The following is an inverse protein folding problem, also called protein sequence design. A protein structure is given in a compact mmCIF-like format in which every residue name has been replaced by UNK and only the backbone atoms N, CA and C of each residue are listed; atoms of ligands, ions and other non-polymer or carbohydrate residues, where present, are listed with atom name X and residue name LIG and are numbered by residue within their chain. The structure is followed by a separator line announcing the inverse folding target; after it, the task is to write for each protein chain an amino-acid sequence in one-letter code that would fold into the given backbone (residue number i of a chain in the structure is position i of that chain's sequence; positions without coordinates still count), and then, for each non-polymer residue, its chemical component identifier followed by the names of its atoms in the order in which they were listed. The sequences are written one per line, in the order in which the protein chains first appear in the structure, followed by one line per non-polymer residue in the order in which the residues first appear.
data_IF_778876310608
#
_entry.id   IF_778876310608
#
_cell.length_a   1.000
_cell.length_b   1.000
_cell.length_c   1.000
_cell.angle_alpha   90.00
_cell.angle_beta   90.00
_cell.angle_gamma   90.00
#
_symmetry.space_group_name_H-M   'P 1'
#
loop_
_entity.id
_entity.type
_entity.pdbx_description
1 polymer ?
#
# COMPACT_ATOMS: atom_id res chain seq x y z
N UNK A 1 -25.25 -23.40 -13.34
CA UNK A 1 -24.28 -23.04 -13.16
C UNK A 1 -24.49 -21.44 -13.44
N UNK A 2 -24.39 -20.81 -12.74
CA UNK A 2 -24.16 -19.16 -12.96
C UNK A 2 -22.57 -19.28 -14.02
N UNK A 3 -22.57 -18.49 -15.00
CA UNK A 3 -21.92 -17.94 -15.56
C UNK A 3 -20.54 -16.94 -14.80
N UNK A 4 -19.24 -17.39 -14.86
CA UNK A 4 -18.54 -16.77 -14.24
C UNK A 4 -18.63 -15.53 -14.24
N UNK A 5 -18.60 -14.37 -13.13
CA UNK A 5 -18.04 -12.70 -13.72
C UNK A 5 -17.00 -12.70 -14.27
N UNK A 6 -17.05 -11.95 -15.42
CA UNK A 6 -15.76 -11.46 -16.26
C UNK A 6 -15.00 -10.10 -16.11
N UNK A 7 -14.24 -9.95 -15.37
CA UNK A 7 -13.57 -9.07 -14.99
C UNK A 7 -11.64 -8.78 -15.75
N UNK A 8 -11.79 -7.41 -16.28
CA UNK A 8 -10.62 -7.01 -16.81
C UNK A 8 -10.38 -6.26 -15.67
N UNK A 9 -8.84 -6.23 -15.45
CA UNK A 9 -8.07 -4.86 -14.45
C UNK A 9 -7.05 -4.79 -15.06
N UNK A 10 -6.79 -3.49 -14.68
CA UNK A 10 -5.50 -2.66 -15.55
C UNK A 10 -4.68 -2.01 -14.21
N UNK A 11 -3.62 -2.69 -14.58
CA UNK A 11 -2.46 -2.14 -13.30
C UNK A 11 -1.76 -1.97 -13.07
N UNK A 12 -0.88 -1.04 -13.10
CA UNK A 12 0.72 -0.60 -13.05
C UNK A 12 1.32 -0.91 -12.18
N UNK A 13 0.53 -1.13 -10.82
CA UNK A 13 1.48 -1.69 -9.93
C UNK A 13 1.41 -3.13 -9.97
N UNK A 14 1.05 -4.10 -10.84
CA UNK A 14 0.86 -5.24 -10.86
C UNK A 14 1.90 -5.56 -11.88
N UNK A 15 2.95 -4.91 -12.24
CA UNK A 15 4.18 -5.28 -12.53
C UNK A 15 5.14 -6.03 -11.81
N UNK A 16 4.72 -5.53 -10.41
CA UNK A 16 5.73 -6.39 -9.20
C UNK A 16 5.03 -7.46 -8.83
N UNK A 17 5.92 -8.84 -8.80
CA UNK A 17 5.00 -9.72 -9.01
C UNK A 17 4.36 -10.34 -7.27
N UNK A 18 4.93 -9.87 -6.64
CA UNK A 18 4.21 -10.25 -5.36
C UNK A 18 3.02 -9.70 -4.96
N UNK A 19 2.33 -8.87 -5.69
CA UNK A 19 1.52 -7.95 -5.67
C UNK A 19 0.29 -8.91 -6.26
N UNK A 20 0.35 -9.78 -7.34
CA UNK A 20 0.20 -10.78 -8.25
C UNK A 20 -0.91 -11.70 -7.44
N UNK A 21 -0.42 -11.65 -6.21
CA UNK A 21 -0.92 -12.85 -5.01
C UNK A 21 -2.67 -12.17 -5.15
N UNK A 22 -3.19 -11.37 -4.87
CA UNK A 22 -4.06 -10.51 -5.14
C UNK A 22 -5.01 -11.17 -5.93
N UNK A 23 -4.54 -11.28 -7.58
CA UNK A 23 -5.36 -11.17 -8.49
C UNK A 23 -5.66 -12.83 -8.07
N UNK A 24 -4.64 -13.96 -8.37
CA UNK A 24 -4.82 -15.01 -7.82
C UNK A 24 -6.21 -15.71 -6.90
N UNK A 25 -6.11 -14.62 -5.91
CA UNK A 25 -6.88 -14.96 -4.42
C UNK A 25 -8.10 -14.55 -5.04
N UNK A 26 -8.85 -13.20 -6.21
CA UNK A 26 -9.83 -13.45 -6.91
C UNK A 26 -10.46 -13.97 -7.39
N UNK A 27 -9.62 -14.75 -8.74
CA UNK A 27 -9.77 -15.99 -8.91
C UNK A 27 -10.07 -17.15 -8.53
N UNK A 28 -9.30 -17.53 -7.67
CA UNK A 28 -10.10 -18.78 -6.70
C UNK A 28 -11.64 -18.90 -6.04
N UNK A 29 -12.09 -16.88 -6.03
CA UNK A 29 -12.95 -16.91 -5.54
C UNK A 29 -14.30 -17.40 -7.16
N UNK A 30 -13.53 -17.57 -8.21
CA UNK A 30 -15.11 -17.92 -9.11
C UNK A 30 -15.14 -16.82 -10.59
N UNK A 31 -13.86 -15.72 -10.09
CA UNK A 31 -13.73 -14.37 -10.97
C UNK A 31 -13.02 -15.04 -12.42
N UNK A 32 -13.58 -15.06 -13.57
CA UNK A 32 -12.70 -14.76 -14.28
C UNK A 32 -12.22 -13.59 -14.82
N UNK A 33 -11.13 -13.80 -14.64
CA UNK A 33 -10.11 -12.52 -14.04
C UNK A 33 -8.92 -12.09 -15.74
N UNK A 34 -9.34 -11.46 -15.83
CA UNK A 34 -7.72 -10.95 -16.89
C UNK A 34 -6.94 -9.64 -15.93
N UNK A 35 -6.09 -9.54 -16.22
CA UNK A 35 -4.84 -8.40 -15.62
C UNK A 35 -4.40 -8.30 -17.16
N UNK A 36 -3.99 -6.52 -17.05
CA UNK A 36 -3.40 -6.09 -17.88
C UNK A 36 -2.56 -5.25 -17.65
N UNK A 37 -0.95 -5.30 -17.69
CA UNK A 37 -0.04 -4.36 -17.41
C UNK A 37 0.39 -3.71 -18.08
N UNK A 38 1.49 -2.85 -18.34
CA UNK A 38 2.47 -2.16 -19.03
C UNK A 38 3.89 -3.26 -18.91
N UNK A 39 4.35 -3.72 -19.84
CA UNK A 39 5.83 -4.15 -20.10
C UNK A 39 6.39 -4.08 -19.11
N UNK A 40 7.03 -2.81 -18.26
CA UNK A 40 7.54 -2.32 -17.33
C UNK A 40 6.86 -0.81 -16.50
N UNK A 41 7.29 -0.63 -15.68
CA UNK A 41 7.10 0.42 -14.98
C UNK A 41 8.51 1.39 -14.42
N UNK A 42 8.48 2.72 -14.59
CA UNK A 42 9.16 3.40 -14.17
C UNK A 42 9.13 4.49 -12.92
N UNK A 43 9.77 4.32 -11.78
CA UNK A 43 9.73 5.34 -10.54
C UNK A 43 11.34 5.93 -10.30
N UNK A 44 11.40 6.40 -9.34
CA UNK A 44 11.99 7.07 -8.94
C UNK A 44 13.14 6.26 -8.09
N UNK A 45 12.58 5.04 -8.43
CA UNK A 45 13.49 3.38 -7.78
C UNK A 45 14.22 3.08 -8.95
N UNK A 46 13.49 3.56 -10.27
CA UNK A 46 14.43 3.34 -11.18
C UNK A 46 13.28 2.12 -11.82
N UNK A 47 13.50 1.29 -13.49
CA UNK A 47 12.70 0.35 -14.26
C UNK A 47 12.93 -0.69 -13.57
N UNK A 48 11.53 -1.42 -13.13
CA UNK A 48 10.84 -2.12 -12.85
C UNK A 48 10.05 -3.16 -14.08
N UNK A 49 10.53 -4.06 -14.73
CA UNK A 49 9.86 -5.25 -15.88
C UNK A 49 8.42 -5.47 -15.30
N UNK A 50 7.95 -5.97 -15.74
CA UNK A 50 6.38 -7.19 -15.50
C UNK A 50 6.86 -8.36 -15.16
N UNK A 51 6.80 -8.61 -13.77
CA UNK A 51 6.78 -10.23 -13.03
C UNK A 51 5.97 -11.13 -13.73
N UNK A 52 5.96 -12.21 -14.04
CA UNK A 52 5.22 -13.31 -13.78
C UNK A 52 5.44 -14.24 -12.51
N UNK A 53 4.95 -13.99 -10.88
CA UNK A 53 5.32 -14.76 -10.20
C UNK A 53 3.78 -15.47 -9.29
N UNK A 54 2.76 -14.62 -9.44
CA UNK A 54 1.88 -15.47 -8.93
C UNK A 54 0.81 -15.30 -10.77
N UNK A 55 0.48 -16.43 -10.94
CA UNK A 55 -0.14 -16.06 -12.43
C UNK A 55 -1.69 -17.02 -12.44
N UNK A 56 -1.88 -18.48 -11.09
CA UNK A 56 -2.52 -18.71 -11.13
C UNK A 56 -4.19 -18.70 -11.25
N UNK A 57 -5.01 -19.44 -12.08
CA UNK A 57 -6.47 -18.94 -12.41
C UNK A 57 -6.81 -18.03 -13.06
N UNK A 58 -6.01 -16.80 -13.69
CA UNK A 58 -5.90 -15.62 -14.43
C UNK A 58 -5.51 -15.65 -15.42
N UNK A 59 -5.79 -14.81 -16.03
CA UNK A 59 -4.81 -14.03 -17.41
C UNK A 59 -4.50 -12.99 -16.93
N UNK A 60 -2.73 -13.31 -17.16
CA UNK A 60 -1.57 -11.94 -17.00
C UNK A 60 -1.46 -11.73 -18.31
N UNK A 61 -1.70 -10.33 -18.82
CA UNK A 61 -1.19 -9.87 -20.02
C UNK A 61 -0.47 -8.43 -20.61
N UNK A 62 0.42 -8.49 -20.92
CA UNK A 62 1.29 -7.18 -20.89
C UNK A 62 0.68 -6.31 -22.17
N UNK A 63 0.30 -5.09 -22.35
CA UNK A 63 -0.30 -4.50 -23.50
C UNK A 63 0.43 -3.27 -23.22
N UNK A 64 0.72 -2.74 -25.01
CA UNK A 64 1.76 -1.67 -24.98
C UNK A 64 1.08 -0.15 -23.70
N UNK A 65 2.12 0.43 -23.04
CA UNK A 65 1.58 1.30 -22.72
C UNK A 65 2.87 2.54 -22.96
N UNK A 66 2.56 4.28 -23.31
CA UNK A 66 2.79 5.34 -23.62
C UNK A 66 3.27 6.17 -22.38
N UNK A 67 4.37 6.90 -22.50
CA UNK A 67 4.54 7.90 -21.23
C UNK A 67 4.48 6.73 -19.75
N UNK A 68 5.36 6.05 -20.44
CA UNK A 68 5.99 4.89 -19.13
C UNK A 68 6.52 5.76 -18.07
N UNK A 69 5.91 5.46 -16.33
CA UNK A 69 6.57 6.69 -15.79
C UNK A 69 5.99 7.89 -15.63
N UNK A 70 5.02 8.38 -15.79
CA UNK A 70 4.22 9.74 -16.08
C UNK A 70 3.35 9.25 -15.13
N UNK A 71 2.77 9.65 -14.24
CA UNK A 71 1.65 9.46 -13.30
C UNK A 71 0.42 9.77 -14.09
N UNK A 72 0.51 11.17 -14.81
CA UNK A 72 -0.90 11.86 -15.26
C UNK A 72 -1.06 11.42 -16.76
N UNK A 73 -0.09 11.23 -17.34
CA UNK A 73 0.02 10.76 -19.32
C UNK A 73 0.06 9.68 -19.68
N UNK A 74 0.76 8.83 -18.73
CA UNK A 74 0.48 7.21 -19.22
C UNK A 74 -0.46 6.95 -19.45
N UNK A 75 -0.47 6.52 -20.82
CA UNK A 75 -2.16 5.69 -21.31
C UNK A 75 -1.61 4.08 -21.89
N UNK A 76 -3.05 3.41 -22.27
CA UNK A 76 -3.01 2.46 -23.19
C UNK A 76 -3.21 2.34 -23.97
N UNK A 77 -2.98 2.42 -25.16
CA UNK A 77 -3.25 2.91 -26.81
C UNK A 77 -4.00 1.69 -27.35
N UNK A 78 -3.79 0.69 -27.22
CA UNK A 78 -4.33 -0.60 -27.27
C UNK A 78 -5.44 -1.37 -26.20
N UNK A 79 -6.41 -0.67 -25.25
CA UNK A 79 -7.22 -0.90 -24.46
C UNK A 79 -8.24 -1.08 -24.67
N UNK A 80 -8.80 -0.10 -25.54
CA UNK A 80 -10.39 -0.26 -26.21
C UNK A 80 -10.69 -1.36 -27.31
N UNK A 81 -9.32 -1.61 -27.91
CA UNK A 81 -9.33 -2.88 -28.84
C UNK A 81 -9.72 -3.95 -27.87
N UNK A 82 -8.62 -4.17 -26.46
CA UNK A 82 -9.03 -5.42 -25.82
C UNK A 82 -10.12 -5.87 -24.62
N UNK A 83 -10.34 -4.32 -24.24
CA UNK A 83 -11.69 -4.34 -24.15
C UNK A 83 -12.70 -5.03 -24.93
N UNK A 84 -12.72 -4.35 -26.43
CA UNK A 84 -13.97 -4.62 -27.36
C UNK A 84 -13.60 -6.50 -27.54
N UNK A 85 -12.56 -7.06 -27.61
CA UNK A 85 -12.36 -8.74 -27.50
C UNK A 85 -12.63 -9.33 -26.58
N UNK A 86 -12.15 -8.82 -25.58
CA UNK A 86 -12.26 -9.74 -24.82
C UNK A 86 -13.80 -9.61 -23.56
N UNK A 87 -14.35 -8.56 -23.93
CA UNK A 87 -16.31 -8.22 -23.20
C UNK A 87 -16.47 -8.64 -22.10
N UNK A 88 -15.73 -7.79 -21.32
CA UNK A 88 -15.68 -8.15 -19.59
C UNK A 88 -17.61 -7.66 -19.19
N UNK A 89 -17.59 -7.63 -17.98
CA UNK A 89 -18.41 -7.74 -17.67
C UNK A 89 -18.10 -6.05 -16.77
N UNK A 90 -17.14 -6.24 -16.19
CA UNK A 90 -16.18 -4.80 -15.31
C UNK A 90 -15.26 -4.85 -15.78
N UNK A 91 -14.65 -3.75 -16.06
CA UNK A 91 -13.67 -2.78 -15.78
C UNK A 91 -12.89 -2.68 -14.63
N UNK A 92 -12.02 -2.78 -13.67
CA UNK A 92 -11.28 -2.22 -13.25
C UNK A 92 -9.85 -1.61 -13.16
N UNK A 93 -10.28 -0.43 -13.49
CA UNK A 93 -8.76 0.88 -13.10
C UNK A 93 -8.25 0.77 -11.94
N UNK A 94 -7.18 -0.10 -11.54
CA UNK A 94 -6.25 -0.20 -10.66
C UNK A 94 -5.49 1.21 -10.60
N UNK A 95 -5.93 2.22 -10.61
CA UNK A 95 -5.41 3.89 -11.60
C UNK A 95 -6.25 4.53 -10.59
N UNK A 96 -5.47 5.64 -10.58
CA UNK A 96 -5.77 7.32 -10.35
C UNK A 96 -6.85 7.88 -11.20
N UNK A 97 -7.98 8.66 -10.97
CA UNK A 97 -8.59 8.91 -11.36
C UNK A 97 -8.03 10.10 -12.79
N UNK A 98 -7.63 11.32 -11.96
CA UNK A 98 -6.92 12.09 -12.52
C UNK A 98 -6.06 11.96 -13.66
N UNK A 99 -5.60 10.27 -13.68
CA UNK A 99 -4.36 9.97 -14.98
C UNK A 99 -5.21 9.94 -16.42
N UNK A 100 -4.47 9.92 -17.47
CA UNK A 100 -4.89 10.08 -18.93
C UNK A 100 -5.54 8.58 -18.85
N UNK A 101 -4.91 7.33 -18.88
CA UNK A 101 -5.45 6.08 -18.45
C UNK A 101 -6.56 5.79 -18.17
N UNK A 102 -6.98 6.10 -16.86
CA UNK A 102 -8.43 5.99 -16.24
C UNK A 102 -9.08 6.83 -17.13
N UNK A 103 -9.31 8.00 -17.32
CA UNK A 103 -9.70 8.33 -18.31
C UNK A 103 -10.20 8.06 -19.45
N UNK A 104 -9.53 7.78 -20.28
CA UNK A 104 -9.70 6.91 -21.89
C UNK A 104 -10.63 5.27 -21.27
N UNK A 105 -10.06 4.78 -20.27
CA UNK A 105 -10.73 3.55 -20.24
C UNK A 105 -11.98 3.47 -19.84
N UNK A 106 -12.54 4.30 -19.15
CA UNK A 106 -13.78 4.43 -18.27
C UNK A 106 -14.72 4.97 -19.35
N UNK A 107 -14.26 5.85 -20.21
CA UNK A 107 -14.63 6.32 -21.82
C UNK A 107 -14.97 5.15 -22.64
N UNK A 108 -14.18 4.71 -22.73
CA UNK A 108 -14.11 3.11 -23.78
C UNK A 108 -15.12 2.21 -22.93
N UNK A 109 -14.94 1.62 -21.83
CA UNK A 109 -16.09 0.86 -21.00
C UNK A 109 -17.70 1.46 -21.11
N UNK A 110 -17.50 2.85 -21.17
CA UNK A 110 -19.12 3.54 -21.17
C UNK A 110 -19.67 3.03 -22.62
N UNK A 111 -18.54 3.60 -23.90
CA UNK A 111 -19.38 3.23 -25.32
C UNK A 111 -19.26 1.53 -25.56
N UNK A 112 -18.68 0.65 -24.89
CA UNK A 112 -18.68 -0.73 -24.88
C UNK A 112 -20.19 -1.24 -24.07
N UNK A 113 -20.48 -0.66 -23.00
CA UNK A 113 -21.43 -1.01 -22.13
C UNK A 113 -21.03 -1.35 -20.96
N UNK A 114 -19.52 -1.80 -20.86
CA UNK A 114 -18.81 -2.31 -19.83
C UNK A 114 -19.16 -1.52 -18.16
N UNK A 115 -19.62 -2.03 -17.69
CA UNK A 115 -19.98 -1.17 -16.12
C UNK A 115 -18.32 -1.07 -15.58
N UNK A 116 -17.76 0.04 -14.77
CA UNK A 116 -16.19 0.27 -15.13
C UNK A 116 -16.22 1.26 -13.26
N UNK A 117 -15.07 0.96 -12.86
CA UNK A 117 -14.46 1.54 -11.67
C UNK A 117 -13.25 1.95 -11.46
N UNK A 118 -12.94 2.66 -10.77
CA UNK A 118 -11.25 3.10 -10.16
C UNK A 118 -10.76 3.35 -9.47
N UNK A 119 -9.50 2.83 -9.09
CA UNK A 119 -9.20 3.05 -7.62
C UNK A 119 -8.41 4.35 -7.06
N UNK A 120 -8.09 4.70 -6.23
CA UNK A 120 -7.28 5.91 -5.66
C UNK A 120 -6.81 6.15 -4.32
N UNK A 121 -5.68 6.31 -4.08
CA UNK A 121 -4.84 6.73 -2.94
C UNK A 121 -4.88 7.91 -2.28
N UNK A 122 -4.63 9.25 -3.31
CA UNK A 122 -5.14 10.65 -3.29
C UNK A 122 -5.81 10.75 -1.84
N UNK A 123 -5.04 11.05 -0.53
CA UNK A 123 -5.38 11.32 0.72
C UNK A 123 -4.84 12.90 0.94
N UNK A 124 -4.16 13.53 -0.19
CA UNK A 124 -4.32 15.01 0.02
C UNK A 124 -4.58 15.49 -0.72
N UNK A 125 -5.31 16.78 -0.70
CA UNK A 125 -6.84 17.26 -1.50
C UNK A 125 -6.21 18.57 -2.24
N UNK A 126 -5.74 17.79 -3.67
CA UNK A 126 -5.01 18.42 -4.57
C UNK A 126 -5.92 19.05 -5.84
N UNK A 127 -5.89 20.30 -6.25
CA UNK A 127 -6.48 20.71 -7.40
C UNK A 127 -5.41 20.62 -8.35
N UNK A 128 -6.17 19.80 -9.53
CA UNK A 128 -5.25 19.62 -10.90
C UNK A 128 -5.35 20.60 -11.61
N UNK A 129 -4.81 21.06 -12.86
CA UNK A 129 -4.68 22.24 -13.71
C UNK A 129 -5.36 21.09 -14.78
N UNK A 130 -6.04 22.24 -15.66
CA UNK A 130 -6.11 21.27 -17.26
C UNK A 130 -5.37 20.95 -17.45
N UNK A 131 -5.39 19.71 -18.41
CA UNK A 131 -6.70 18.69 -18.47
C UNK A 131 -7.10 18.10 -17.54
N UNK A 132 -6.21 18.14 -16.47
CA UNK A 132 -6.06 16.83 -16.22
C UNK A 132 -7.56 16.67 -14.66
N UNK A 133 -8.21 18.11 -14.68
CA UNK A 133 -9.09 18.51 -13.42
C UNK A 133 -10.46 17.66 -14.49
N UNK A 134 -10.40 17.75 -15.42
CA UNK A 134 -11.95 18.12 -16.59
C UNK A 134 -12.01 16.17 -16.65
N UNK A 135 -10.90 15.60 -16.94
CA UNK A 135 -10.52 13.91 -16.90
C UNK A 135 -11.15 13.14 -15.27
N UNK A 136 -10.74 14.22 -13.99
CA UNK A 136 -10.92 13.63 -13.13
C UNK A 136 -12.03 13.49 -12.79
N UNK A 137 -12.86 14.69 -13.19
CA UNK A 137 -14.45 14.87 -13.16
C UNK A 137 -14.81 14.03 -14.00
N UNK A 138 -14.49 13.41 -15.47
CA UNK A 138 -15.04 12.79 -16.31
C UNK A 138 -15.09 11.30 -15.81
N UNK A 139 -14.09 10.92 -15.06
CA UNK A 139 -13.60 9.87 -14.83
C UNK A 139 -14.60 9.76 -13.14
N UNK A 140 -14.96 10.49 -12.88
CA UNK A 140 -16.26 10.77 -11.43
C UNK A 140 -17.70 9.99 -12.44
N UNK A 141 -18.10 11.18 -13.13
CA UNK A 141 -19.15 10.50 -13.41
C UNK A 141 -19.15 8.90 -14.37
N UNK A 142 -17.87 8.78 -14.74
CA UNK A 142 -18.46 7.05 -15.18
C UNK A 142 -18.38 5.95 -14.36
N UNK A 143 -17.68 6.10 -13.19
CA UNK A 143 -17.97 5.36 -12.17
C UNK A 143 -18.66 5.33 -11.13
N UNK A 144 -19.85 4.53 -11.26
CA UNK A 144 -20.85 4.61 -10.34
C UNK A 144 -20.58 4.55 -8.60
N UNK A 145 -19.56 3.75 -8.55
CA UNK A 145 -18.34 3.29 -7.54
C UNK A 145 -17.12 3.31 -7.58
N UNK A 146 -16.44 3.88 -6.51
CA UNK A 146 -14.87 3.88 -6.94
C UNK A 146 -14.29 2.83 -5.71
N UNK A 147 -13.37 2.77 -5.77
CA UNK A 147 -12.20 1.85 -4.50
C UNK A 147 -11.34 2.93 -4.27
N UNK A 148 -11.56 3.31 -2.60
CA UNK A 148 -10.27 4.24 -1.86
C UNK A 148 -9.71 3.26 -1.07
N UNK A 149 -8.62 3.46 -1.23
CA UNK A 149 -7.47 2.81 -0.48
C UNK A 149 -7.65 3.29 1.06
N UNK A 150 -8.20 3.92 1.68
CA UNK A 150 -8.00 4.94 2.82
C UNK A 150 -9.52 5.38 3.15
N UNK A 151 -9.60 5.65 4.64
CA UNK A 151 -10.65 6.70 4.54
C UNK A 151 -10.31 8.19 4.59
N UNK A 152 -9.09 8.46 4.87
CA UNK A 152 -8.68 9.70 4.25
C UNK A 152 -8.95 10.04 2.06
N UNK A 153 -8.72 8.52 1.31
CA UNK A 153 -8.49 8.93 0.50
C UNK A 153 -10.60 9.16 -0.21
N UNK A 154 -11.13 8.26 0.63
CA UNK A 154 -12.81 8.34 0.69
C UNK A 154 -13.23 9.79 0.35
N UNK A 155 -12.45 10.39 1.56
CA UNK A 155 -12.72 11.94 1.96
C UNK A 155 -12.44 12.71 1.46
N UNK A 156 -11.25 12.58 0.38
CA UNK A 156 -10.95 13.56 -0.94
C UNK A 156 -11.43 13.22 -1.64
N UNK A 157 -12.24 12.00 -2.42
CA UNK A 157 -13.31 11.82 -3.23
C UNK A 157 -14.68 12.90 -3.07
N UNK A 158 -14.90 12.72 -2.04
CA UNK A 158 -15.86 13.37 -1.48
C UNK A 158 -16.32 14.84 -1.58
N UNK A 159 -14.91 15.89 -1.36
CA UNK A 159 -14.30 17.02 -1.09
C UNK A 159 -13.64 17.47 -2.87
N UNK A 160 -13.84 16.72 -3.48
CA UNK A 160 -13.26 16.79 -4.94
C UNK A 160 -14.77 16.41 -5.76
N UNK A 161 -16.03 16.07 -5.07
CA UNK A 161 -17.15 16.25 -5.36
C UNK A 161 -17.74 15.06 -5.74
N UNK A 162 -16.91 13.84 -6.05
CA UNK A 162 -17.50 12.42 -6.53
C UNK A 162 -18.73 12.03 -5.63
N UNK A 163 -19.89 11.90 -6.48
CA UNK A 163 -21.27 11.56 -5.89
C UNK A 163 -21.83 9.90 -5.80
N UNK A 164 -21.10 9.27 -6.23
CA UNK A 164 -20.99 8.22 -6.57
C UNK A 164 -20.66 7.45 -5.04
N UNK A 165 -21.30 6.22 -4.90
CA UNK A 165 -20.39 5.01 -3.91
C UNK A 165 -19.41 4.91 -3.60
N UNK A 166 -18.19 5.44 -2.30
CA UNK A 166 -16.98 4.86 -2.15
C UNK A 166 -16.56 3.67 -1.18
N UNK A 167 -15.81 2.49 -2.05
CA UNK A 167 -15.76 1.60 -1.19
C UNK A 167 -13.96 1.91 -0.46
N UNK A 168 -13.82 1.39 0.80
CA UNK A 168 -12.91 1.35 1.48
C UNK A 168 -12.35 -0.05 1.70
N UNK A 169 -11.17 -0.38 0.46
CA UNK A 169 -10.65 -1.40 0.22
C UNK A 169 -9.17 -1.47 -0.61
N UNK A 170 -7.53 -1.48 1.07
CA UNK A 170 -6.47 -1.55 0.17
C UNK A 170 -6.19 -2.25 -1.18
N UNK A 171 -5.48 -1.45 -1.60
CA UNK A 171 -4.74 -2.31 -2.90
C UNK A 171 -4.74 -3.52 -3.13
N UNK A 172 -3.10 -3.42 -1.32
CA UNK A 172 -2.75 -4.92 -1.71
C UNK A 172 -2.67 -5.12 -0.01
N UNK A 173 -2.69 -6.05 0.30
CA UNK A 173 -2.87 -7.26 1.54
C UNK A 173 -1.50 -7.96 1.49
N UNK A 174 -1.40 -9.05 2.87
CA UNK A 174 0.05 -9.63 3.34
C UNK A 174 -1.08 -10.69 2.75
N UNK A 175 0.48 -11.44 2.42
CA UNK A 175 0.28 -13.21 2.46
C UNK A 175 0.92 -13.77 3.81
N UNK A 176 0.08 -14.32 4.66
CA UNK A 176 0.55 -15.24 5.67
C UNK A 176 1.79 -15.72 5.58
N UNK A 177 1.51 -16.14 4.22
CA UNK A 177 2.54 -17.72 4.21
C UNK A 177 3.80 -17.23 4.05
N UNK A 178 4.11 -15.80 3.59
CA UNK A 178 5.22 -15.15 3.08
C UNK A 178 5.89 -14.29 4.65
N UNK A 179 4.39 -13.79 5.28
CA UNK A 179 5.00 -12.92 6.49
C UNK A 179 4.45 -14.01 7.82
N UNK A 180 5.97 -14.57 8.04
CA UNK A 180 5.48 -15.43 9.32
C UNK A 180 6.16 -15.05 10.44
N UNK A 181 5.31 -15.46 11.86
CA UNK A 181 6.48 -15.30 13.42
C UNK A 181 7.73 -16.06 12.86
N UNK A 182 8.66 -15.29 13.80
CA UNK A 182 9.97 -16.00 14.08
C UNK A 182 9.31 -16.84 15.32
N UNK A 183 10.59 -18.46 15.34
CA UNK A 183 10.66 -18.58 16.84
C UNK A 183 11.32 -17.90 17.62
N UNK A 184 10.26 -17.80 19.31
CA UNK A 184 10.71 -16.85 19.96
C UNK A 184 12.44 -16.75 20.43
N UNK A 185 12.65 -15.56 20.37
CA UNK A 185 13.93 -14.93 20.74
C UNK A 185 14.07 -15.48 22.58
N UNK A 186 15.90 -15.63 22.76
CA UNK A 186 16.04 -16.01 24.45
C UNK A 186 15.73 -14.63 24.58
N UNK A 187 15.77 -14.40 26.16
CA UNK A 187 15.63 -13.41 27.54
C UNK A 187 17.29 -13.12 27.53
N UNK A 188 17.09 -11.64 27.08
CA UNK A 188 18.39 -10.91 27.22
C UNK A 188 19.18 -10.76 26.07
N UNK A 189 18.69 -11.26 25.26
CA UNK A 189 18.97 -10.19 23.71
C UNK A 189 18.71 -8.64 23.73
N UNK A 190 19.46 -8.45 22.97
CA UNK A 190 19.07 -6.76 22.77
C UNK A 190 18.05 -6.73 22.41
N UNK A 191 17.22 -5.91 22.52
CA UNK A 191 16.05 -4.96 21.85
C UNK A 191 16.20 -4.70 19.99
N UNK A 192 16.09 -5.48 18.79
CA UNK A 192 16.35 -5.34 17.85
C UNK A 192 14.94 -4.36 16.70
N UNK A 193 15.06 -3.10 16.99
CA UNK A 193 14.02 -2.01 15.70
C UNK A 193 14.65 -1.86 14.73
N UNK A 194 13.40 -1.63 13.84
CA UNK A 194 13.67 -1.59 12.33
C UNK A 194 13.19 -0.40 11.82
N UNK A 195 13.66 -0.17 11.12
CA UNK A 195 12.84 1.03 10.11
C UNK A 195 12.60 0.34 8.80
N UNK A 196 11.49 0.56 7.74
CA UNK A 196 11.66 -0.01 6.31
C UNK A 196 10.86 1.03 6.33
N UNK A 197 11.70 1.57 4.88
CA UNK A 197 11.09 2.54 3.65
C UNK A 197 12.69 3.76 3.16
N UNK A 198 11.98 4.58 2.32
CA UNK A 198 12.80 5.27 1.63
C UNK A 198 13.47 6.52 2.89
N UNK A 199 14.69 7.12 2.99
CA UNK A 199 15.41 7.44 3.75
C UNK A 199 15.13 8.96 3.16
N UNK A 200 13.97 9.56 3.25
CA UNK A 200 13.87 11.17 3.17
C UNK A 200 13.45 11.34 4.00
N UNK A 201 13.04 13.27 4.31
CA UNK A 201 13.03 13.92 5.41
C UNK A 201 11.40 13.64 5.91
N UNK A 202 10.69 13.23 5.24
CA UNK A 202 9.00 13.33 5.33
C UNK A 202 8.92 11.82 6.14
N UNK A 203 10.42 11.00 6.02
CA UNK A 203 9.76 9.11 6.93
C UNK A 203 9.90 9.64 8.76
N UNK A 204 10.71 10.52 8.71
CA UNK A 204 10.80 11.06 10.10
C UNK A 204 11.95 10.17 10.60
N UNK A 205 12.63 9.71 10.47
CA UNK A 205 14.19 8.34 10.33
C UNK A 205 14.59 9.18 11.87
N UNK A 206 14.97 10.54 11.55
CA UNK A 206 15.99 10.86 12.52
C UNK A 206 15.27 11.50 14.12
N UNK A 207 13.76 11.18 14.21
CA UNK A 207 12.86 11.33 14.94
C UNK A 207 13.55 10.35 16.05
N UNK A 208 13.26 8.72 15.09
CA UNK A 208 13.87 7.56 15.92
C UNK A 208 14.72 7.42 16.04
N UNK A 209 16.04 7.81 15.68
CA UNK A 209 17.35 8.48 16.35
C UNK A 209 17.57 8.85 17.54
N UNK A 210 16.68 10.11 17.93
CA UNK A 210 16.67 10.83 18.61
C UNK A 210 15.85 10.28 19.94
N UNK A 211 14.63 9.19 19.51
CA UNK A 211 14.38 8.45 20.55
C UNK A 211 15.07 7.28 20.85
N UNK A 212 15.78 6.84 20.18
CA UNK A 212 16.73 5.67 20.44
C UNK A 212 17.91 6.33 21.22
N UNK A 213 18.74 7.18 20.83
CA UNK A 213 20.17 7.79 21.49
C UNK A 213 19.51 7.60 23.66
N UNK A 214 18.35 7.82 23.74
CA UNK A 214 17.62 8.03 25.01
C UNK A 214 17.47 6.84 25.70
N UNK A 215 17.18 5.80 24.88
CA UNK A 215 17.19 4.40 25.55
C UNK A 215 18.14 4.07 26.45
N UNK A 216 17.48 3.58 27.77
CA UNK A 216 18.24 3.03 28.77
C UNK A 216 18.18 1.42 28.60
N UNK A 217 19.06 0.69 28.16
CA UNK A 217 19.16 -0.82 27.87
C UNK A 217 20.02 -1.32 27.05
N UNK A 218 19.81 -2.59 26.44
CA UNK A 218 20.54 -3.04 24.78
C UNK A 218 19.78 -2.57 24.07
N UNK A 219 20.16 -2.54 23.06
CA UNK A 219 19.65 -2.36 21.69
C UNK A 219 19.76 -2.41 20.54
N UNK A 220 19.46 -2.46 19.37
CA UNK A 220 20.46 -2.37 18.35
C UNK A 220 18.99 -1.70 17.16
N UNK A 221 19.36 -1.10 16.02
CA UNK A 221 18.82 -0.50 15.22
C UNK A 221 19.18 -0.86 13.40
N UNK A 222 18.04 -1.09 13.03
CA UNK A 222 18.14 -1.51 11.31
C UNK A 222 17.64 -0.76 10.32
N UNK A 223 18.16 -0.10 9.50
CA UNK A 223 17.23 0.82 8.50
C UNK A 223 17.16 0.28 7.20
N UNK A 224 16.41 -0.38 6.91
CA UNK A 224 16.48 -0.62 5.72
C UNK A 224 15.51 0.18 4.45
N UNK A 225 16.22 0.50 3.53
CA UNK A 225 16.44 1.59 2.40
C UNK A 225 17.06 2.22 2.14
N UNK A 226 16.93 3.22 1.35
CA UNK A 226 18.34 4.48 0.94
C UNK A 226 17.45 6.12 0.49
N UNK A 227 18.07 6.75 0.82
CA UNK A 227 17.64 8.09 -0.11
C UNK A 227 18.42 9.11 0.58
N UNK A 228 17.72 10.30 0.00
CA UNK A 228 19.07 11.37 0.08
C UNK A 228 19.33 12.09 1.52
N UNK A 229 18.46 11.32 2.37
CA UNK A 229 18.64 11.76 3.86
C UNK A 229 19.75 11.07 4.19
N UNK A 230 20.13 9.71 3.86
CA UNK A 230 21.19 8.72 4.66
C UNK A 230 22.49 9.54 5.32
N UNK A 231 23.10 9.91 4.14
CA UNK A 231 24.15 10.51 4.97
C UNK A 231 24.38 11.76 6.25
N UNK A 232 22.99 12.45 6.14
CA UNK A 232 22.96 13.22 7.39
C UNK A 232 22.47 12.64 8.37
N UNK A 233 21.24 11.32 8.38
CA UNK A 233 21.22 10.23 9.37
C UNK A 233 22.11 9.58 9.72
N UNK A 234 23.37 9.11 9.21
CA UNK A 234 24.94 8.70 9.44
C UNK A 234 25.49 10.00 10.63
N UNK A 235 25.11 11.37 9.86
CA UNK A 235 26.18 11.96 10.58
C UNK A 235 25.26 12.30 12.05
N UNK A 236 23.90 12.25 11.75
CA UNK A 236 22.85 12.19 12.86
C UNK A 236 23.57 11.07 14.26
N UNK A 237 23.11 10.07 13.63
CA UNK A 237 23.51 8.74 14.98
C UNK A 237 25.02 8.61 15.47
N UNK A 238 25.75 9.84 14.57
CA UNK A 238 27.47 9.67 15.02
C UNK A 238 27.62 10.81 16.03
N UNK A 239 27.08 12.19 15.99
CA UNK A 239 26.32 13.16 16.76
C UNK A 239 25.82 12.69 18.11
N UNK A 240 24.99 11.88 18.11
CA UNK A 240 24.01 11.14 18.86
C UNK A 240 24.74 10.00 19.71
N UNK A 241 25.92 9.67 19.61
CA UNK A 241 26.91 8.28 20.04
C UNK A 241 26.19 7.37 20.09
N UNK A 242 25.43 6.94 18.88
CA UNK A 242 24.99 6.20 18.42
C UNK A 242 25.33 5.27 17.34
N UNK A 243 25.93 5.72 16.76
CA UNK A 243 26.55 5.01 15.80
C UNK A 243 27.12 3.45 15.39
N UNK A 244 27.25 2.82 16.96
CA UNK A 244 27.37 1.72 16.71
C UNK A 244 26.63 1.16 16.81
N UNK A 245 25.51 1.38 17.53
CA UNK A 245 24.03 0.31 17.65
C UNK A 245 22.93 0.42 16.33
N UNK A 246 23.27 1.10 15.12
CA UNK A 246 22.74 1.71 14.26
C UNK A 246 23.53 1.19 12.75
N UNK A 247 22.71 0.50 12.13
CA UNK A 247 23.15 -0.36 11.19
C UNK A 247 21.82 0.18 9.75
N UNK A 248 22.69 0.97 8.67
CA UNK A 248 22.10 1.05 7.41
C UNK A 248 22.33 -0.20 6.47
N UNK A 249 21.53 -0.87 6.40
CA UNK A 249 21.65 -2.06 5.62
C UNK A 249 20.79 -2.00 4.29
N UNK A 250 20.70 -0.66 3.62
CA UNK A 250 20.79 -0.53 2.31
C UNK A 250 19.04 -0.98 1.81
N UNK A 251 19.02 -0.57 0.68
CA UNK A 251 17.95 -1.25 -0.17
C UNK A 251 17.65 -2.80 -0.43
N UNK A 252 16.37 -3.32 0.75
CA UNK A 252 16.35 -4.77 0.63
C UNK A 252 15.13 -5.60 -0.63
N UNK A 253 15.35 -6.30 -1.39
CA UNK A 253 13.65 -6.65 -2.57
C UNK A 253 13.00 -7.28 -1.58
N UNK A 254 11.46 -6.33 -1.80
CA UNK A 254 10.60 -7.17 -1.64
C UNK A 254 10.48 -8.63 -1.04
N UNK A 255 10.70 -9.30 -1.65
CA UNK A 255 10.68 -10.62 -0.96
C UNK A 255 11.47 -11.11 -0.16
N UNK A 256 12.74 -10.31 -0.07
CA UNK A 256 13.68 -10.74 1.21
C UNK A 256 12.95 -9.66 2.26
N UNK A 257 12.61 -8.83 2.14
CA UNK A 257 11.83 -8.12 3.74
C UNK A 257 10.94 -9.33 4.53
N UNK A 258 10.44 -10.44 4.58
CA UNK A 258 9.85 -11.31 5.69
C UNK A 258 10.94 -11.98 6.79
N UNK A 259 12.20 -12.17 6.02
CA UNK A 259 13.45 -12.62 6.16
C UNK A 259 13.71 -11.50 7.40
N UNK A 260 13.64 -9.98 6.99
CA UNK A 260 14.42 -9.06 7.71
C UNK A 260 13.25 -8.66 9.00
N UNK A 261 11.67 -8.84 8.91
CA UNK A 261 11.07 -8.67 9.55
C UNK A 261 11.04 -9.36 11.04
N UNK A 262 11.06 -10.84 10.48
CA UNK A 262 11.20 -11.96 11.27
C UNK A 262 12.39 -12.02 12.39
N UNK A 263 13.73 -11.04 11.90
CA UNK A 263 14.77 -10.16 12.61
C UNK A 263 14.55 -9.11 13.27
N UNK A 264 12.97 -8.84 13.37
CA UNK A 264 13.04 -7.50 14.28
C UNK A 264 12.29 -8.34 15.44
N UNK A 265 11.90 -7.25 16.81
CA UNK A 265 11.03 -7.31 17.77
C UNK A 265 9.79 -6.02 17.76
N UNK A 266 10.67 -4.47 17.14
CA UNK A 266 9.90 -3.93 16.93
C UNK A 266 9.92 -2.97 15.56
N UNK A 267 8.88 -2.87 14.82
CA UNK A 267 9.54 -1.92 13.48
C UNK A 267 8.31 -0.80 14.03
N UNK A 268 9.53 0.59 13.59
CA UNK A 268 8.77 1.88 13.64
C UNK A 268 8.42 2.62 12.26
N UNK A 269 7.65 3.39 12.25
CA UNK A 269 6.99 4.21 11.07
C UNK A 269 6.88 5.36 11.37
N UNK A 270 8.16 6.56 11.41
CA UNK A 270 8.10 7.69 11.85
C UNK A 270 7.30 8.68 11.36
N UNK A 271 6.71 8.51 10.46
CA UNK A 271 6.51 9.77 9.57
C UNK A 271 6.04 10.91 9.77
N UNK A 272 5.78 12.07 9.08
CA UNK A 272 5.85 13.13 9.24
C UNK A 272 4.41 13.39 7.96
N UNK A 273 4.23 14.37 9.01
CA UNK A 273 2.68 14.69 7.46
C UNK A 273 3.53 16.51 6.82
N UNK A 274 3.04 16.81 5.93
CA UNK A 274 3.60 17.91 5.19
C UNK A 274 2.78 18.34 4.30
N UNK A 275 2.84 19.61 3.39
CA UNK A 275 1.86 20.06 2.80
C UNK A 275 1.82 19.48 1.62
N UNK A 276 2.59 19.02 1.42
CA UNK A 276 2.57 18.12 0.22
C UNK A 276 2.31 16.20 -0.08
N UNK A 277 2.71 15.62 1.14
CA UNK A 277 2.94 14.73 1.29
C UNK A 277 2.44 14.05 2.97
N UNK A 278 1.65 12.89 2.98
CA UNK A 278 1.46 12.20 4.57
C UNK A 278 1.40 10.96 4.15
N UNK A 279 1.74 9.77 5.65
CA UNK A 279 1.45 8.36 4.85
C UNK A 279 0.15 8.29 4.19
N UNK A 280 0.02 7.05 3.02
CA UNK A 280 -0.74 6.83 2.55
C UNK A 280 -1.86 5.49 3.27
N UNK A 281 -0.84 4.50 3.65
CA UNK A 281 -1.48 3.61 4.07
C UNK A 281 -0.50 2.69 5.34
N UNK A 282 1.03 2.80 4.60
CA UNK A 282 1.69 2.09 5.81
C UNK A 282 2.03 0.95 5.52
N UNK A 283 2.60 -0.25 4.21
CA UNK A 283 2.22 -1.42 4.26
C UNK A 283 3.04 -2.18 4.74
N UNK A 284 4.52 -1.94 4.80
CA UNK A 284 5.41 -1.85 6.01
C UNK A 284 4.71 -2.18 7.47
N UNK A 285 3.75 -1.63 8.15
CA UNK A 285 3.15 -1.76 8.99
C UNK A 285 2.33 -3.44 9.38
N UNK A 286 1.49 -3.67 8.03
CA UNK A 286 0.77 -5.18 8.09
C UNK A 286 1.27 -5.88 7.59
N UNK A 287 3.03 -5.48 6.98
CA UNK A 287 4.16 -6.91 6.66
C UNK A 287 4.98 -7.26 8.19
N UNK A 288 5.08 -6.42 8.79
CA UNK A 288 5.79 -6.17 10.33
C UNK A 288 4.93 -7.36 11.45
N UNK A 289 3.76 -6.61 11.41
CA UNK A 289 2.17 -7.32 11.86
C UNK A 289 1.85 -8.47 12.00
N UNK A 290 2.11 -9.10 10.36
CA UNK A 290 1.77 -10.01 10.08
C UNK A 290 3.20 -11.07 10.52
N UNK A 291 4.25 -10.62 10.44
CA UNK A 291 5.66 -11.12 10.42
C UNK A 291 5.70 -11.32 12.42
N UNK A 292 4.40 -10.68 12.94
CA UNK A 292 4.75 -10.96 14.88
C UNK A 292 5.84 -10.45 14.90
N UNK A 293 5.68 -8.95 14.72
CA UNK A 293 6.63 -7.88 14.90
C UNK A 293 5.67 -6.70 15.68
N UNK A 294 5.97 -5.96 16.67
CA UNK A 294 5.55 -5.44 17.16
C UNK A 294 5.61 -3.80 15.73
N UNK A 295 4.67 -3.05 15.92
CA UNK A 295 4.56 -1.45 15.06
C UNK A 295 4.31 -0.42 15.96
N UNK A 296 5.43 0.57 15.91
CA UNK A 296 4.83 1.64 16.82
C UNK A 296 5.44 2.58 15.01
N UNK A 297 3.92 3.45 15.18
CA UNK A 297 3.30 4.60 13.84
C UNK A 297 3.44 5.66 14.35
N UNK A 298 3.64 7.11 13.80
CA UNK A 298 3.27 8.33 14.24
C UNK A 298 1.41 8.19 14.05
N UNK A 299 1.33 9.41 14.29
CA UNK A 299 -0.34 9.78 13.82
C UNK A 299 -0.18 10.69 12.48
N UNK A 300 0.72 10.25 11.75
CA UNK A 300 0.65 10.91 10.35
C UNK A 300 -0.08 9.89 9.36
N UNK A 301 -1.32 10.44 8.35
CA UNK A 301 -2.39 9.41 7.72
C UNK A 301 -3.05 8.44 8.14
N UNK A 302 -2.57 7.50 7.19
CA UNK A 302 -3.46 6.64 7.86
C UNK A 302 -2.80 5.23 8.84
N UNK A 303 -1.72 5.51 8.75
CA UNK A 303 -0.95 4.91 10.08
C UNK A 303 -1.24 4.38 11.03
N UNK A 304 -2.89 5.57 12.35
CA UNK A 304 -3.32 5.15 13.36
C UNK A 304 -4.69 4.12 12.63
N UNK A 305 -4.99 4.47 11.60
CA UNK A 305 -6.26 3.39 11.64
C UNK A 305 -5.62 2.02 11.05
N UNK A 306 -4.35 1.88 10.38
CA UNK A 306 -3.31 0.48 10.27
C UNK A 306 -3.07 -0.45 11.51
N UNK A 307 -2.92 0.41 12.02
CA UNK A 307 -2.44 -0.15 13.51
C UNK A 307 -3.29 -0.26 14.49
N UNK A 308 -4.43 0.31 14.47
CA UNK A 308 -5.74 0.03 15.64
C UNK A 308 -5.30 -0.48 16.66
N UNK A 309 -5.53 -1.19 17.51
CA UNK A 309 -5.22 -2.19 18.35
C UNK A 309 -4.21 -3.18 18.65
N UNK A 310 -3.63 -3.16 17.44
CA UNK A 310 -2.74 -3.98 17.26
C UNK A 310 -0.94 -3.54 17.09
N UNK A 311 -1.33 -2.10 17.73
CA UNK A 311 0.68 -1.78 17.90
C UNK A 311 0.35 -0.26 18.66
N UNK A 312 1.36 0.20 18.64
CA UNK A 312 1.55 1.55 19.46
C UNK A 312 1.80 3.19 18.49
N UNK A 313 0.74 4.02 18.70
CA UNK A 313 0.81 5.05 17.62
C UNK A 313 0.91 6.23 18.74
N UNK A 314 2.53 7.67 18.36
CA UNK A 314 2.61 8.24 19.12
C UNK A 314 2.24 9.53 18.23
N UNK A 315 1.93 10.72 18.58
CA UNK A 315 2.04 11.87 17.81
C UNK A 315 3.21 12.64 16.77
N UNK A 316 2.54 13.13 15.55
CA UNK A 316 3.60 13.06 14.67
C UNK A 316 4.79 13.95 15.33
N UNK A 317 6.01 13.72 14.88
CA UNK A 317 7.13 14.64 15.47
C UNK A 317 7.46 14.68 17.03
N UNK A 318 6.65 14.07 17.82
CA UNK A 318 7.47 13.60 19.32
C UNK A 318 8.05 12.47 19.59
N UNK A 319 9.63 13.26 19.41
CA UNK A 319 10.38 12.08 20.00
C UNK A 319 10.30 11.33 21.54
N UNK A 320 9.70 12.61 22.17
CA UNK A 320 9.94 11.66 23.84
C UNK A 320 8.41 10.45 23.61
N UNK A 321 7.17 11.19 23.48
CA UNK A 321 6.48 10.04 23.02
C UNK A 321 6.75 9.04 22.76
N UNK A 322 7.58 8.97 21.07
CA UNK A 322 8.39 7.41 20.64
C UNK A 322 9.23 6.99 21.60
N UNK A 323 10.46 7.76 21.96
CA UNK A 323 11.29 7.14 23.14
C UNK A 323 10.21 6.63 24.12
N UNK A 324 9.20 7.03 24.84
CA UNK A 324 8.45 6.01 26.04
C UNK A 324 7.95 4.64 25.54
N UNK A 325 7.60 5.13 24.37
CA UNK A 325 7.08 3.66 23.67
C UNK A 325 8.13 2.42 23.54
N UNK A 326 9.06 2.93 23.06
CA UNK A 326 10.19 2.11 23.12
C UNK A 326 10.91 1.64 24.24
N UNK A 327 11.18 2.86 24.98
CA UNK A 327 11.47 2.34 26.23
C UNK A 327 10.55 0.93 27.25
N UNK A 328 9.03 1.43 27.14
CA UNK A 328 8.29 0.37 27.76
C UNK A 328 8.14 -0.93 26.80
N UNK A 329 9.11 -0.86 25.62
CA UNK A 329 9.00 -2.12 24.99
C UNK A 329 10.35 -2.67 25.59
N UNK A 330 10.91 -2.09 25.13
CA UNK A 330 12.41 -2.73 26.46
C UNK A 330 11.87 -3.47 27.29
N UNK A 331 11.59 -2.57 28.48
CA UNK A 331 11.83 -3.08 29.67
C UNK A 331 10.22 -4.20 30.44
N UNK A 332 9.38 -4.01 28.95
CA UNK A 332 8.41 -5.37 29.19
C UNK A 332 8.07 -6.00 28.32
N UNK A 333 8.88 -7.44 28.13
CA UNK A 333 8.82 -8.46 27.16
C UNK A 333 7.75 -9.10 27.21
N UNK A 334 6.83 -8.90 27.83
CA UNK A 334 5.22 -9.86 27.99
C UNK A 334 4.45 -9.03 27.59
N UNK A 335 4.74 -7.92 27.83
CA UNK A 335 3.54 -6.45 26.96
C UNK A 335 3.67 -6.96 25.03
N UNK A 336 5.28 -6.66 24.93
CA UNK A 336 6.00 -6.48 23.54
C UNK A 336 5.13 -8.03 23.07
N UNK A 337 5.50 -8.90 23.73
CA UNK A 337 4.59 -10.73 23.17
C UNK A 337 3.56 -10.30 22.52
N UNK A 338 2.40 -9.41 24.00
CA UNK A 338 0.97 -9.62 23.27
C UNK A 338 0.61 -8.75 22.45
N UNK A 339 1.30 -6.97 22.43
CA UNK A 339 1.16 -6.63 21.19
C UNK A 339 1.36 -7.69 20.30
N UNK A 340 2.44 -8.03 19.68
CA UNK A 340 3.30 -8.88 18.33
C UNK A 340 1.94 -9.69 18.44
N UNK A 341 1.04 -10.70 19.23
CA UNK A 341 -0.21 -11.04 19.19
C UNK A 341 -1.32 -10.48 18.42
N UNK A 342 -1.49 -9.09 19.08
CA UNK A 342 -2.59 -8.77 18.50
C UNK A 342 -2.44 -8.05 16.97
N UNK A 343 -1.54 -7.63 17.53
CA UNK A 343 -0.98 -7.00 15.67
C UNK A 343 -1.29 -7.82 14.88
N UNK A 344 -0.67 -9.16 14.72
CA UNK A 344 -0.73 -10.42 14.05
C UNK A 344 -2.12 -10.65 13.60
N UNK A 345 -3.11 -10.64 14.57
CA UNK A 345 -4.36 -11.28 14.52
C UNK A 345 -5.37 -9.94 14.08
N UNK A 346 -4.80 -8.59 13.84
CA UNK A 346 -5.48 -7.73 13.29
C UNK A 346 -4.89 -8.00 12.07
N UNK A 347 -4.00 -8.11 11.89
CA UNK A 347 -3.24 -7.96 10.42
C UNK A 347 -3.76 -8.97 9.49
N UNK A 348 -4.42 -10.38 9.95
CA UNK A 348 -4.64 -11.09 9.37
C UNK A 348 -6.27 -11.33 8.84
N UNK A 349 -6.70 -10.67 9.99
CA UNK A 349 -8.05 -10.42 9.71
C UNK A 349 -8.67 -8.91 9.14
N UNK A 350 -7.46 -7.92 8.58
CA UNK A 350 -8.56 -7.05 7.95
C UNK A 350 -7.14 -7.23 6.87
N UNK A 351 -6.51 -7.27 6.73
CA UNK A 351 -5.31 -6.59 5.47
C UNK A 351 -4.61 -8.40 4.94
N UNK A 352 -5.38 -9.43 5.69
CA UNK A 352 -4.62 -10.58 4.66
C UNK A 352 -5.09 -10.83 2.93
N UNK A 353 -3.93 -10.88 2.20
CA UNK A 353 -4.40 -10.80 0.56
C UNK A 353 -5.70 -11.61 0.62
N UNK A 354 -6.31 -12.95 1.38
CA UNK A 354 -7.63 -13.23 1.21
C UNK A 354 -8.95 -12.64 1.42
N UNK A 355 -8.57 -11.91 2.52
CA UNK A 355 -9.64 -10.82 3.01
C UNK A 355 -10.14 -9.56 2.23
N UNK A 356 -8.79 -9.27 1.45
CA UNK A 356 -8.95 -7.86 0.63
C UNK A 356 -9.68 -8.44 -0.78
N UNK A 357 -9.37 -9.31 -1.11
CA UNK A 357 -9.62 -10.43 -2.17
C UNK A 357 -10.96 -10.62 -2.12
N UNK A 358 -11.65 -10.78 -0.94
CA UNK A 358 -12.99 -11.48 -0.89
C UNK A 358 -14.07 -9.76 -0.71
N UNK A 359 -13.64 -8.84 0.00
CA UNK A 359 -14.07 -7.76 -0.66
C UNK A 359 -14.27 -6.93 -2.21
N UNK A 360 -13.04 -7.34 -2.46
CA UNK A 360 -13.19 -7.01 -3.76
C UNK A 360 -13.86 -7.72 -4.62
N UNK A 361 -14.16 -9.32 -4.51
CA UNK A 361 -15.06 -9.88 -4.92
C UNK A 361 -16.69 -9.22 -4.51
N UNK A 362 -17.01 -8.83 -3.41
CA UNK A 362 -18.20 -8.40 -2.80
C UNK A 362 -18.56 -6.98 -3.52
N UNK A 363 -17.74 -6.41 -3.52
CA UNK A 363 -17.53 -5.02 -4.07
C UNK A 363 -17.39 -5.27 -5.67
N UNK A 364 -17.32 -5.79 -6.86
CA UNK A 364 -17.52 -6.19 -8.00
C UNK A 364 -18.99 -6.95 -8.07
N UNK A 365 -19.59 -7.42 -7.45
CA UNK A 365 -21.14 -8.42 -7.74
C UNK A 365 -21.91 -7.20 -6.72
N UNK A 366 -21.44 -6.15 -5.78
CA UNK A 366 -22.53 -4.60 -5.76
C UNK A 366 -22.48 -3.91 -6.77
N UNK A 367 -21.12 -3.62 -7.91
CA UNK A 367 -20.97 -2.93 -8.78
C UNK A 367 -21.75 -3.30 -9.91
N UNK A 368 -22.17 -4.32 -9.75
CA UNK A 368 -23.13 -5.43 -11.21
C UNK A 368 -24.76 -4.96 -10.26
N UNK A 369 -24.81 -5.26 -9.33
CA UNK A 369 -26.60 -4.45 -9.15
C UNK A 369 -26.79 -3.15 -8.74
N UNK A 370 -25.62 -2.77 -8.98
CA UNK A 370 -25.64 -0.99 -8.97
C UNK A 370 -26.80 -0.56 -10.35
N UNK A 371 -27.75 0.36 -10.33
CA UNK A 371 -28.07 0.49 -11.14
C UNK A 371 -27.52 1.58 -12.20
N UNK A 372 -27.05 1.20 -13.23
CA UNK A 372 -26.06 2.44 -14.00
C UNK A 372 -27.10 3.74 -13.84
N UNK A 373 -26.94 4.51 -13.42
CA UNK A 373 -27.27 5.90 -13.85
C UNK A 373 -27.33 6.38 -15.29
N UNK A 374 -28.27 5.29 -16.46
CA UNK A 374 -28.29 5.99 -17.44
C UNK A 374 -28.81 7.37 -17.44
N UNK A 375 -28.14 8.65 -17.09
CA UNK A 375 -28.24 9.76 -17.81
C UNK A 375 -28.06 9.82 -19.13
N UNK A 376 -29.11 9.80 -20.01
CA UNK A 376 -29.53 10.35 -21.15
C UNK A 376 -28.87 11.82 -21.38
#
# INVERSE_FOLDING_TARGET
MQTPLRVVMVSKALVVGVYQRKAEAIALMGIDLTVLTPPYWRDARGSQPAEALYTQGYALRTIPCRHIGDFHLHHYPTLARELAALRPDILHMDEEPYNRATWEALRAATRLGIRSTFFTWQNILRRYPPPFAQMEQSSYRHAPIALAGSAEAADVLRAKGYQGEVAIIPQFGVDPGMYSPAPAVAPGEPLRIGYAGGLLPEKGVDLLLHACARLRGTWRLTLFGEGRAQGQLEGLAAALGIAPQVHFAGRVPGAAMADRYRALDVLVLPSRTTPTWKEQFGRVLIEAMASGVVVVGSSSGEIPHVIGDGGLVFTEGDAAALHANLQALLDNPASRRALAAAGRARALACYSTERIAAETVAFYRRLMESNACTSR
#
